data_IF_344578156739
#
_entry.id   IF_344578156739
#
_cell.length_a   1.000
_cell.length_b   1.000
_cell.length_c   1.000
_cell.angle_alpha   90.00
_cell.angle_beta   90.00
_cell.angle_gamma   90.00
#
_symmetry.space_group_name_H-M   'P 1'
#
loop_
_entity.id
_entity.type
_entity.pdbx_description
1 polymer ?
#
# COMPACT_ATOMS: atom_id res chain seq x y z
N UNK A 1 9.81 -21.59 3.19
CA UNK A 1 9.13 -21.55 2.18
C UNK A 1 8.94 -20.73 0.96
N UNK A 2 10.10 -19.89 0.39
CA UNK A 2 9.85 -19.56 -0.76
C UNK A 2 10.52 -20.37 -1.82
N UNK A 3 11.73 -21.59 -1.47
CA UNK A 3 12.37 -22.95 -2.09
C UNK A 3 11.17 -23.68 -2.32
N UNK A 4 10.22 -24.10 -1.48
CA UNK A 4 9.32 -25.13 -1.66
C UNK A 4 8.04 -24.78 -2.55
N UNK A 5 7.64 -23.36 -2.66
CA UNK A 5 6.90 -22.60 -3.41
C UNK A 5 7.69 -22.99 -4.94
N UNK A 6 8.74 -22.33 -5.13
CA UNK A 6 9.95 -22.52 -6.51
C UNK A 6 9.57 -24.14 -7.37
N UNK A 7 10.06 -25.01 -6.17
CA UNK A 7 10.10 -26.74 -6.48
C UNK A 7 8.33 -27.17 -6.70
N UNK A 8 7.16 -26.24 -6.20
CA UNK A 8 5.83 -26.55 -6.70
C UNK A 8 5.50 -25.78 -7.73
N UNK A 9 6.23 -25.02 -8.23
CA UNK A 9 5.67 -24.01 -9.73
C UNK A 9 6.82 -25.25 -10.49
N UNK A 10 7.94 -25.12 -10.42
CA UNK A 10 8.72 -26.20 -11.21
C UNK A 10 7.73 -27.49 -12.06
N UNK A 11 7.03 -28.35 -11.23
CA UNK A 11 6.39 -29.46 -11.12
C UNK A 11 4.80 -29.34 -12.08
N UNK A 12 4.65 -27.98 -11.85
CA UNK A 12 2.96 -28.00 -13.12
C UNK A 12 3.35 -26.66 -14.02
N UNK A 13 3.04 -27.66 -15.78
CA UNK A 13 3.49 -26.67 -16.88
C UNK A 13 2.02 -26.32 -17.63
N UNK A 14 1.41 -25.50 -16.38
CA UNK A 14 0.51 -24.98 -16.68
C UNK A 14 -0.36 -23.13 -16.18
N UNK A 15 -0.14 -22.77 -17.36
CA UNK A 15 0.05 -21.21 -16.97
C UNK A 15 -1.05 -20.48 -15.70
N UNK A 16 -2.16 -21.29 -16.20
CA UNK A 16 -3.15 -20.93 -14.99
C UNK A 16 -3.37 -21.71 -13.42
N UNK A 17 -2.90 -22.60 -13.69
CA UNK A 17 -2.63 -23.15 -12.06
C UNK A 17 -1.40 -22.10 -11.45
N UNK A 18 -0.65 -21.64 -12.32
CA UNK A 18 0.82 -20.88 -11.46
C UNK A 18 -0.05 -19.80 -11.11
N UNK A 19 -0.65 -18.99 -11.17
CA UNK A 19 -1.20 -17.96 -11.30
C UNK A 19 -2.38 -18.04 -9.37
N UNK A 20 -3.06 -19.27 -9.77
CA UNK A 20 -3.85 -19.55 -8.34
C UNK A 20 -2.41 -19.99 -7.37
N UNK A 21 -1.62 -20.81 -7.30
CA UNK A 21 -0.40 -21.22 -6.71
C UNK A 21 -0.07 -19.64 -6.08
N UNK A 22 0.66 -18.97 -6.92
CA UNK A 22 0.74 -17.51 -6.46
C UNK A 22 -0.07 -16.66 -5.43
N UNK A 23 -1.25 -16.74 -5.53
CA UNK A 23 -1.92 -16.37 -4.67
C UNK A 23 -2.20 -17.01 -3.25
N UNK A 24 -2.17 -18.57 -3.31
CA UNK A 24 -2.23 -19.26 -2.27
C UNK A 24 -1.21 -19.44 -1.69
N UNK A 25 -0.43 -19.37 -1.76
CA UNK A 25 1.36 -18.80 -1.41
C UNK A 25 1.42 -17.71 -0.73
N UNK A 26 0.78 -16.61 -0.77
CA UNK A 26 1.28 -15.20 -0.88
C UNK A 26 0.17 -15.44 1.02
N UNK A 27 -1.20 -16.24 0.63
CA UNK A 27 -2.15 -16.01 1.67
C UNK A 27 -1.33 -17.24 2.84
N UNK A 28 -0.79 -18.38 2.03
CA UNK A 28 0.29 -18.88 3.52
C UNK A 28 1.02 -18.37 3.68
N UNK A 29 1.98 -17.58 3.51
CA UNK A 29 3.06 -16.87 3.76
C UNK A 29 2.55 -15.76 5.13
N UNK A 30 1.54 -15.27 4.35
CA UNK A 30 1.25 -14.22 5.55
C UNK A 30 0.52 -15.04 6.93
N UNK A 31 -0.19 -15.84 6.86
CA UNK A 31 -0.54 -16.22 7.93
C UNK A 31 0.27 -17.09 8.67
N UNK A 32 1.82 -17.22 8.14
CA UNK A 32 2.50 -17.96 8.64
C UNK A 32 3.61 -17.31 9.37
N UNK A 33 3.94 -15.94 9.28
CA UNK A 33 4.45 -14.97 9.24
C UNK A 33 3.40 -14.46 10.53
N UNK A 34 1.98 -14.19 10.73
CA UNK A 34 1.45 -13.55 11.93
C UNK A 34 1.57 -14.71 13.17
N UNK A 35 1.51 -16.38 13.10
CA UNK A 35 1.94 -17.10 13.66
C UNK A 35 3.17 -17.29 14.31
N UNK A 36 4.26 -16.51 14.19
CA UNK A 36 5.48 -16.25 14.40
C UNK A 36 5.25 -14.81 15.06
N UNK A 37 4.66 -13.83 14.92
CA UNK A 37 4.94 -12.56 15.85
C UNK A 37 5.76 -11.73 14.63
N UNK A 38 5.78 -12.37 13.28
CA UNK A 38 6.14 -11.52 12.29
C UNK A 38 5.48 -10.71 11.34
N UNK A 39 5.90 -8.79 11.00
CA UNK A 39 4.91 -8.99 9.76
C UNK A 39 4.50 -9.71 8.70
N UNK A 40 3.22 -10.46 8.58
CA UNK A 40 2.78 -10.93 7.30
C UNK A 40 2.88 -10.20 5.90
N UNK A 41 2.38 -9.21 6.09
CA UNK A 41 2.94 -8.07 5.04
C UNK A 41 4.01 -8.15 4.27
N UNK A 42 5.37 -7.70 5.38
CA UNK A 42 6.40 -7.66 4.77
C UNK A 42 6.91 -8.92 4.14
N UNK A 43 6.21 -9.90 4.60
CA UNK A 43 6.38 -11.64 4.22
C UNK A 43 6.05 -11.53 3.14
N UNK A 44 5.14 -11.62 2.80
CA UNK A 44 4.38 -11.60 1.58
C UNK A 44 4.87 -10.64 0.51
N UNK A 45 5.44 -9.58 0.20
CA UNK A 45 6.42 -8.43 -0.09
C UNK A 45 8.28 -9.39 -0.57
N UNK A 46 7.91 -9.90 0.48
CA UNK A 46 10.03 -10.43 0.19
C UNK A 46 9.03 -12.45 -0.49
N UNK A 47 8.48 -12.77 -0.62
CA UNK A 47 7.81 -13.69 -1.53
C UNK A 47 7.78 -13.42 -2.69
N UNK A 48 6.90 -11.88 -3.19
CA UNK A 48 6.98 -11.24 -4.04
C UNK A 48 8.38 -11.18 -5.10
N UNK A 49 9.34 -10.74 -4.17
CA UNK A 49 10.33 -10.12 -4.58
C UNK A 49 11.26 -11.60 -5.02
N UNK A 50 11.16 -12.55 -4.11
CA UNK A 50 11.82 -13.74 -4.57
C UNK A 50 11.41 -14.22 -6.00
N UNK A 51 9.87 -14.56 -6.05
CA UNK A 51 9.29 -14.78 -7.20
C UNK A 51 9.96 -14.08 -8.83
N UNK A 52 9.67 -13.01 -8.66
CA UNK A 52 10.37 -12.21 -9.35
C UNK A 52 11.64 -12.41 -9.87
N UNK A 53 12.66 -12.32 -8.69
CA UNK A 53 14.30 -12.92 -9.06
C UNK A 53 14.10 -14.22 -9.75
N UNK A 54 13.74 -15.33 -9.74
CA UNK A 54 13.15 -16.08 -10.31
C UNK A 54 12.58 -16.02 -11.39
N UNK A 55 12.50 -15.14 -12.01
CA UNK A 55 11.51 -15.05 -13.13
C UNK A 55 11.44 -15.88 -14.44
N UNK A 56 12.63 -16.54 -14.04
CA UNK A 56 13.49 -17.55 -15.40
C UNK A 56 12.67 -18.66 -14.82
N UNK A 57 12.16 -19.24 -14.18
CA UNK A 57 11.64 -20.55 -14.07
C UNK A 57 9.52 -20.60 -14.52
N UNK A 58 9.44 -19.36 -15.25
CA UNK A 58 8.01 -18.95 -15.63
C UNK A 58 7.74 -19.56 -16.30
N UNK A 59 6.88 -20.01 -17.08
CA UNK A 59 6.30 -19.91 -18.61
C UNK A 59 6.56 -18.56 -19.21
N UNK A 60 6.52 -17.85 -19.77
CA UNK A 60 6.49 -16.11 -20.35
C UNK A 60 4.95 -16.05 -20.75
N UNK A 61 4.18 -17.01 -21.51
CA UNK A 61 2.89 -16.90 -21.27
C UNK A 61 2.33 -16.73 -19.99
N UNK A 62 2.54 -17.32 -18.88
CA UNK A 62 2.01 -17.59 -17.09
C UNK A 62 2.46 -16.28 -16.74
N UNK A 63 3.73 -15.65 -17.31
CA UNK A 63 3.59 -13.92 -16.43
C UNK A 63 2.79 -13.48 -16.32
N UNK A 64 2.64 -13.10 -18.06
CA UNK A 64 1.81 -12.30 -18.42
C UNK A 64 0.09 -12.12 -17.66
N UNK A 65 -0.44 -13.65 -17.55
CA UNK A 65 -1.54 -13.64 -17.40
C UNK A 65 -1.06 -13.49 -15.95
N UNK A 66 -0.08 -13.88 -15.52
CA UNK A 66 -0.60 -13.66 -13.50
C UNK A 66 -0.35 -11.98 -13.34
N UNK A 67 0.59 -11.21 -14.14
CA UNK A 67 0.66 -10.24 -13.67
C UNK A 67 -0.30 -9.40 -14.03
N UNK A 68 -1.37 -9.80 -15.32
CA UNK A 68 -2.50 -8.85 -15.31
C UNK A 68 -3.86 -9.62 -14.26
N UNK A 69 -3.96 -10.76 -13.69
CA UNK A 69 -4.61 -11.42 -12.95
C UNK A 69 -4.07 -10.48 -11.64
N UNK A 70 -2.77 -10.20 -10.97
CA UNK A 70 -2.84 -9.34 -9.81
C UNK A 70 -2.84 -8.21 -9.79
N UNK A 71 -3.06 -7.18 -11.45
CA UNK A 71 -3.36 -5.96 -11.43
C UNK A 71 -4.47 -5.94 -11.68
N UNK A 72 -5.18 -6.80 -11.91
CA UNK A 72 -6.70 -6.79 -11.69
C UNK A 72 -7.17 -6.91 -10.09
N UNK A 73 -6.88 -7.74 -9.43
CA UNK A 73 -7.14 -7.78 -8.06
C UNK A 73 -6.72 -6.61 -7.29
N UNK A 74 -5.57 -6.18 -7.69
CA UNK A 74 -5.16 -4.95 -6.78
C UNK A 74 -5.93 -3.95 -7.23
N UNK A 75 -6.37 -3.49 -8.59
CA UNK A 75 -8.06 -2.67 -8.83
C UNK A 75 -9.19 -2.72 -8.03
N UNK A 76 -9.34 -4.29 -8.02
CA UNK A 76 -10.57 -4.41 -6.97
C UNK A 76 -10.86 -4.45 -5.78
N UNK A 77 -9.33 -4.52 -4.97
CA UNK A 77 -9.45 -4.33 -3.90
C UNK A 77 -9.00 -2.67 -3.28
N UNK A 78 -8.32 -1.85 -4.37
CA UNK A 78 -8.11 -0.36 -4.15
C UNK A 78 -9.81 0.05 -4.00
N UNK A 79 -10.59 -0.06 -5.12
CA UNK A 79 -11.83 0.34 -5.61
C UNK A 79 -12.77 -0.28 -4.43
N UNK A 80 -12.51 -1.42 -3.66
CA UNK A 80 -13.27 -1.87 -2.08
C UNK A 80 -12.91 -0.76 -1.23
N UNK A 81 -11.79 -0.57 -1.15
CA UNK A 81 -11.07 0.17 0.18
C UNK A 81 -11.72 1.53 0.09
N UNK A 82 -11.65 2.49 -1.03
CA UNK A 82 -12.30 3.05 -1.44
C UNK A 82 -13.51 3.57 -1.03
N UNK A 83 -14.23 2.53 -1.65
CA UNK A 83 -15.82 2.47 -1.51
C UNK A 83 -16.18 2.14 -0.17
N UNK A 84 -15.69 1.16 1.20
CA UNK A 84 -15.76 1.14 2.34
C UNK A 84 -15.40 2.27 3.27
N UNK A 85 -14.37 3.10 2.90
CA UNK A 85 -14.07 4.06 3.42
C UNK A 85 -14.84 5.15 3.22
N UNK A 86 -15.78 5.44 1.66
CA UNK A 86 -16.45 6.53 1.78
C UNK A 86 -18.02 6.36 2.48
N UNK A 87 -18.45 5.28 2.79
CA UNK A 87 -19.42 4.53 3.35
C UNK A 87 -19.13 4.66 4.66
N UNK A 88 -18.04 4.17 5.57
CA UNK A 88 -17.21 4.63 6.50
C UNK A 88 -17.34 6.29 7.43
N UNK A 89 -16.85 6.99 6.60
CA UNK A 89 -17.02 8.63 6.60
C UNK A 89 -18.60 9.34 6.40
N UNK A 90 -19.36 8.71 5.36
CA UNK A 90 -20.67 9.08 5.42
C UNK A 90 -21.82 8.70 6.42
N UNK A 91 -21.49 7.20 7.17
CA UNK A 91 -22.08 7.18 8.50
C UNK A 91 -21.44 8.06 9.98
N UNK A 92 -20.10 8.34 10.10
CA UNK A 92 -19.59 9.03 10.98
C UNK A 92 -20.18 10.46 10.79
N UNK A 93 -20.22 11.01 9.60
CA UNK A 93 -20.68 12.29 9.39
C UNK A 93 -22.30 12.77 9.60
N UNK A 94 -22.89 11.39 9.62
CA UNK A 94 -24.48 11.59 10.20
C UNK A 94 -24.71 11.48 11.37
N UNK A 95 -24.00 10.48 12.07
CA UNK A 95 -24.13 10.27 13.57
C UNK A 95 -23.67 12.05 14.35
N UNK A 96 -22.45 12.09 13.96
CA UNK A 96 -21.70 13.29 15.19
C UNK A 96 -22.32 14.58 14.74
N UNK A 97 -23.13 15.29 13.37
CA UNK A 97 -23.48 16.44 13.04
C UNK A 97 -22.70 17.96 12.96
N UNK A 98 -21.18 17.65 12.64
CA UNK A 98 -20.00 18.13 13.17
C UNK A 98 -19.65 19.01 11.69
N UNK A 99 -20.63 19.48 11.49
CA UNK A 99 -19.85 20.17 9.83
C UNK A 99 -19.07 21.91 9.95
N UNK A 100 -19.49 22.14 11.25
CA UNK A 100 -18.65 22.91 11.81
C UNK A 100 -17.05 22.91 12.36
N UNK A 101 -16.75 21.59 12.51
CA UNK A 101 -15.51 21.46 12.78
C UNK A 101 -14.28 20.95 11.55
N UNK A 102 -15.28 20.74 10.57
CA UNK A 102 -14.48 20.46 9.26
C UNK A 102 -13.82 22.15 8.56
N UNK A 103 -14.46 23.06 8.57
CA UNK A 103 -14.70 24.34 8.38
C UNK A 103 -13.46 24.82 9.05
N UNK A 104 -13.39 24.63 10.22
CA UNK A 104 -12.31 24.49 11.09
C UNK A 104 -10.73 24.15 10.92
N UNK A 105 -11.20 22.90 10.53
CA UNK A 105 -10.30 22.29 10.21
C UNK A 105 -9.48 22.10 9.12
N UNK A 106 -9.82 22.67 7.68
CA UNK A 106 -9.27 23.15 6.96
C UNK A 106 -7.47 23.55 6.88
N UNK A 107 -7.25 24.35 7.52
CA UNK A 107 -5.73 25.57 7.46
C UNK A 107 -5.20 23.69 8.11
N UNK A 108 -6.22 23.41 9.38
CA UNK A 108 -4.85 22.16 9.77
C UNK A 108 -4.79 21.54 8.73
N UNK A 109 -5.02 20.85 7.97
CA UNK A 109 -5.51 19.62 7.38
C UNK A 109 -4.14 20.21 6.09
N UNK A 110 -4.61 21.55 5.38
CA UNK A 110 -3.78 21.80 4.78
C UNK A 110 -1.77 22.17 5.22
N UNK A 111 -2.04 22.06 6.79
CA UNK A 111 -0.57 22.56 7.14
C UNK A 111 -0.32 21.09 6.84
N UNK A 112 -0.57 20.20 7.44
CA UNK A 112 -0.14 18.58 7.63
C UNK A 112 0.05 18.25 6.18
N UNK A 113 -0.95 18.26 5.10
CA UNK A 113 -0.41 18.46 3.60
C UNK A 113 1.10 19.07 3.19
N UNK A 114 0.90 20.76 3.34
CA UNK A 114 1.99 21.42 3.17
C UNK A 114 3.50 20.51 3.89
N UNK A 115 3.61 20.25 5.08
CA UNK A 115 4.58 19.26 6.14
C UNK A 115 4.75 17.99 5.48
N UNK A 116 3.36 16.90 4.90
CA UNK A 116 3.79 15.92 4.79
C UNK A 116 4.72 15.82 3.20
N UNK A 117 4.61 16.82 2.33
CA UNK A 117 4.89 17.48 1.16
C UNK A 117 6.29 17.36 1.68
N UNK A 118 6.68 18.40 2.07
CA UNK A 118 8.31 19.02 3.10
C UNK A 118 8.55 17.56 3.37
N UNK A 119 8.08 16.84 4.25
CA UNK A 119 9.07 15.44 4.86
C UNK A 119 9.49 14.68 3.99
N UNK A 120 8.36 14.70 2.49
CA UNK A 120 8.46 13.93 1.76
C UNK A 120 9.88 14.49 1.23
N UNK A 121 10.03 15.62 0.35
CA UNK A 121 10.89 16.29 -0.33
C UNK A 121 12.21 16.49 0.66
N UNK A 122 12.02 16.62 2.03
CA UNK A 122 13.78 16.12 2.65
C UNK A 122 14.41 14.65 2.82
N UNK A 123 13.12 13.66 2.67
CA UNK A 123 13.73 12.18 2.53
C UNK A 123 14.21 11.87 1.31
N UNK A 124 13.36 12.43 0.44
CA UNK A 124 14.13 11.69 -0.88
C UNK A 124 15.08 12.92 -1.27
N UNK A 125 15.13 13.96 -1.22
CA UNK A 125 16.58 14.44 -0.99
C UNK A 125 17.86 14.25 -0.28
N UNK A 126 17.59 13.87 1.06
CA UNK A 126 18.30 13.00 1.82
C UNK A 126 18.93 12.06 0.77
N UNK A 127 18.14 11.13 0.54
CA UNK A 127 18.29 10.04 -0.44
C UNK A 127 19.20 10.37 -1.53
N UNK A 128 18.78 11.29 -2.35
CA UNK A 128 19.77 11.73 -3.37
C UNK A 128 21.00 12.00 -3.30
N UNK A 129 21.25 12.80 -2.51
CA UNK A 129 22.16 13.13 -1.41
C UNK A 129 23.97 11.76 -1.31
N UNK A 130 22.53 10.57 -0.58
CA UNK A 130 23.29 9.33 -0.69
C UNK A 130 23.85 9.03 -2.07
N UNK A 131 22.79 8.59 -3.16
CA UNK A 131 22.75 8.06 -3.95
C UNK A 131 23.99 8.52 -4.88
N UNK A 132 24.24 9.94 -4.76
CA UNK A 132 25.11 10.93 -5.74
C UNK A 132 26.24 10.08 -5.54
N UNK A 133 26.77 9.73 -4.37
CA UNK A 133 28.36 9.07 -3.73
C UNK A 133 28.18 7.79 -4.15
N UNK A 134 27.46 7.42 -4.18
CA UNK A 134 27.60 5.99 -4.82
C UNK A 134 27.22 5.38 -6.42
N UNK A 135 27.22 6.57 -7.19
CA UNK A 135 27.54 6.30 -8.72
C UNK A 135 26.23 6.11 -8.96
N UNK A 136 24.97 5.94 -8.32
CA UNK A 136 23.57 5.91 -9.37
C UNK A 136 23.63 7.70 -9.87
N UNK A 137 23.58 7.47 -11.19
CA UNK A 137 23.41 8.37 -12.28
C UNK A 137 21.56 8.98 -12.18
N UNK A 138 21.63 9.34 -10.14
CA UNK A 138 20.26 9.89 -10.52
C UNK A 138 20.10 11.09 -10.36
N UNK A 139 19.20 12.07 -11.45
CA UNK A 139 19.39 13.13 -11.75
C UNK A 139 18.55 13.91 -10.85
N UNK A 140 18.57 14.95 -11.42
CA UNK A 140 17.79 16.29 -9.99
C UNK A 140 16.11 16.27 -11.04
N UNK A 141 15.64 15.37 -12.12
CA UNK A 141 14.79 15.77 -12.78
C UNK A 141 14.28 14.23 -11.97
N UNK A 142 14.65 13.20 -11.89
CA UNK A 142 14.19 12.03 -11.38
C UNK A 142 13.67 12.43 -10.01
N UNK A 143 14.22 13.07 -8.95
CA UNK A 143 14.10 13.11 -7.58
C UNK A 143 12.87 13.96 -7.72
N UNK A 144 12.67 15.25 -8.67
CA UNK A 144 11.32 15.73 -8.85
C UNK A 144 10.55 15.03 -9.17
N UNK A 145 10.47 14.23 -9.82
CA UNK A 145 9.16 12.91 -10.97
C UNK A 145 9.13 12.20 -9.13
N UNK A 146 9.90 11.77 -8.47
CA UNK A 146 9.84 10.99 -7.28
C UNK A 146 9.35 11.51 -6.95
N UNK A 147 9.35 13.05 -6.18
CA UNK A 147 8.74 13.51 -5.06
C UNK A 147 7.01 13.55 -5.25
N UNK A 148 6.38 13.92 -6.30
CA UNK A 148 5.51 14.00 -7.31
C UNK A 148 4.87 12.57 -7.14
N UNK A 149 5.35 11.90 -7.79
CA UNK A 149 4.99 10.26 -7.93
C UNK A 149 4.43 9.08 -6.65
N UNK A 150 3.48 10.07 -6.13
CA UNK A 150 2.95 9.68 -4.67
C UNK A 150 2.16 8.17 -5.00
N UNK A 151 2.71 7.68 -3.97
CA UNK A 151 2.21 5.96 -3.95
C UNK A 151 0.69 6.15 -3.95
N UNK A 152 -0.08 4.97 -4.66
CA UNK A 152 -1.97 4.66 -4.62
C UNK A 152 -2.02 5.19 -2.87
N UNK A 153 -2.58 6.21 -2.48
CA UNK A 153 -2.83 6.17 -1.23
C UNK A 153 -3.81 4.70 -0.79
N UNK A 154 -4.13 3.58 -1.15
CA UNK A 154 -4.77 2.41 -0.38
C UNK A 154 -4.36 1.59 0.99
N UNK A 155 -3.09 1.86 0.93
CA UNK A 155 -2.63 1.13 2.22
C UNK A 155 -2.68 2.06 3.19
N UNK A 156 -2.38 3.61 3.07
CA UNK A 156 -2.45 4.26 4.49
C UNK A 156 -3.75 4.05 4.78
N UNK A 157 -5.08 4.71 3.88
CA UNK A 157 -6.18 4.47 4.02
C UNK A 157 -6.17 3.22 4.66
N UNK A 158 -5.99 2.10 4.40
CA UNK A 158 -6.00 0.24 5.24
C UNK A 158 -5.90 0.65 6.83
N UNK A 159 -4.35 1.37 6.77
CA UNK A 159 -4.19 1.37 7.83
C UNK A 159 -4.60 2.18 9.03
N UNK A 160 -4.89 3.42 8.89
CA UNK A 160 -6.21 4.47 9.39
C UNK A 160 -7.22 4.12 9.89
N UNK A 161 -7.85 2.90 8.92
CA UNK A 161 -9.34 2.06 9.03
C UNK A 161 -8.57 0.74 10.05
N UNK A 162 -7.61 0.07 10.42
CA UNK A 162 -7.32 -0.88 11.52
C UNK A 162 -7.33 -0.06 12.41
N UNK A 163 -6.64 0.95 12.89
CA UNK A 163 -6.39 1.90 13.89
C UNK A 163 -7.83 2.38 14.38
N UNK A 164 -8.85 3.09 13.51
CA UNK A 164 -10.10 3.26 13.96
C UNK A 164 -10.90 1.88 14.58
N UNK A 165 -11.13 0.96 13.97
CA UNK A 165 -11.65 0.08 14.44
C UNK A 165 -10.99 -0.68 16.18
N UNK A 166 -9.11 -0.78 15.99
CA UNK A 166 -9.03 -1.64 16.97
C UNK A 166 -8.87 -0.39 18.63
N UNK A 167 -8.99 0.82 18.40
CA UNK A 167 -8.68 1.77 19.27
C UNK A 167 -10.05 2.37 20.13
N UNK A 168 -10.63 1.71 21.21
CA UNK A 168 -11.96 1.52 21.84
C UNK A 168 -11.85 2.67 22.29
N UNK A 169 -10.44 3.41 23.34
CA UNK A 169 -10.48 3.98 24.75
C UNK A 169 -10.65 5.55 23.80
N UNK A 170 -10.06 5.75 23.26
CA UNK A 170 -10.12 7.30 21.88
C UNK A 170 -10.92 7.43 20.57
N UNK A 171 -12.14 6.87 20.62
CA UNK A 171 -13.03 6.94 19.40
C UNK A 171 -12.95 8.14 18.59
N UNK A 172 -12.68 9.39 19.61
CA UNK A 172 -12.77 10.58 18.79
C UNK A 172 -11.34 10.99 18.23
N UNK A 173 -10.13 11.20 18.68
CA UNK A 173 -8.91 10.48 18.19
C UNK A 173 -8.91 9.50 16.66
N UNK A 174 -9.12 8.42 17.01
CA UNK A 174 -9.28 7.85 16.13
C UNK A 174 -10.13 8.32 14.99
N UNK A 175 -11.44 8.49 14.64
CA UNK A 175 -12.33 8.91 14.30
C UNK A 175 -11.46 10.71 13.13
N UNK A 176 -10.94 11.38 13.72
CA UNK A 176 -10.43 12.80 13.42
C UNK A 176 -8.79 12.06 12.68
N UNK A 177 -7.81 11.22 13.23
CA UNK A 177 -7.15 10.60 12.21
C UNK A 177 -7.60 9.98 10.82
N UNK A 178 -8.37 9.24 10.85
CA UNK A 178 -9.45 8.62 9.62
C UNK A 178 -10.11 9.80 8.74
N UNK A 179 -10.40 10.90 9.59
CA UNK A 179 -10.58 11.89 8.26
C UNK A 179 -9.73 12.73 7.70
N UNK A 180 -8.91 12.96 8.09
CA UNK A 180 -7.41 13.80 8.19
C UNK A 180 -6.84 12.50 7.11
N UNK A 181 -6.34 11.84 7.31
CA UNK A 181 -5.43 10.50 6.20
C UNK A 181 -6.13 10.17 5.13
N UNK A 182 -7.41 9.77 5.08
CA UNK A 182 -8.58 10.10 4.22
C UNK A 182 -8.27 11.32 3.08
N UNK A 183 -8.94 12.67 4.07
CA UNK A 183 -9.02 13.94 3.18
C UNK A 183 -7.09 14.09 2.21
N UNK A 184 -5.69 13.67 2.84
CA UNK A 184 -4.86 13.88 2.62
C UNK A 184 -4.54 12.77 1.00
N UNK A 185 -5.03 11.77 1.28
CA UNK A 185 -4.96 10.59 0.28
C UNK A 185 -6.06 10.98 -0.63
N UNK A 186 -7.24 11.78 -0.13
CA UNK A 186 -8.08 12.18 -1.70
C UNK A 186 -7.29 13.20 -2.35
N UNK A 187 -6.50 14.31 -1.89
CA UNK A 187 -5.81 15.21 -2.16
C UNK A 187 -4.73 14.55 -3.06
N UNK A 188 -3.99 13.47 -2.90
CA UNK A 188 -2.94 12.70 -3.26
C UNK A 188 -2.88 12.05 -4.36
N UNK A 189 -4.14 11.57 -4.15
CA UNK A 189 -4.67 10.96 -5.70
C UNK A 189 -5.24 11.67 -7.03
N UNK A 190 -4.83 12.40 -7.10
CA UNK A 190 -5.38 13.13 -8.65
C UNK A 190 -4.64 12.10 -9.70
#
# INVERSE_FOLDING_TARGET
MAHITIFTLYRMEAGEFETCITITMSYFVYLTCETIEASGVIGVVLLGLTLNMNRSCFSVSAIHISKQTWELLAYISNSLIFITVGVILLKTYSENHKMLSLLSSIPQLLLIYIILILVRAIMILGIHFILKHIAYGFTWKDSIVTIWSGLRGGVSLVLALTLFNSTIKDQYQAEIMLIHTTAIVFLTCT
#
